data_IF_409079397306
#
_entry.id   IF_409079397306
#
_cell.length_a   1.000
_cell.length_b   1.000
_cell.length_c   1.000
_cell.angle_alpha   90.00
_cell.angle_beta   90.00
_cell.angle_gamma   90.00
#
_symmetry.space_group_name_H-M   'P 1'
#
loop_
_entity.id
_entity.type
_entity.pdbx_description
1 polymer ?
#
# COMPACT_ATOMS: atom_id res chain seq x y z
N UNK A 1 4.55 14.07 -2.82
CA UNK A 1 3.86 13.37 -1.86
C UNK A 1 4.10 11.80 -2.00
N UNK A 2 4.22 11.38 -0.97
CA UNK A 2 4.92 10.24 -0.47
C UNK A 2 4.35 8.93 0.53
N UNK A 3 4.20 7.84 -0.13
CA UNK A 3 3.47 6.88 0.66
C UNK A 3 4.24 7.22 2.68
N UNK A 4 2.79 7.35 3.46
CA UNK A 4 3.42 7.62 5.19
C UNK A 4 4.26 5.99 5.16
N UNK A 5 4.95 6.48 6.52
CA UNK A 5 5.36 5.59 7.30
C UNK A 5 6.86 4.67 6.88
N UNK A 6 7.21 3.85 7.18
CA UNK A 6 8.35 2.76 6.29
C UNK A 6 8.21 2.26 5.69
N UNK A 7 7.77 2.34 4.23
CA UNK A 7 7.49 2.16 2.75
C UNK A 7 8.31 1.10 2.63
N UNK A 8 8.26 -0.55 2.11
CA UNK A 8 9.15 -1.71 1.66
C UNK A 8 9.76 -0.68 0.13
N UNK A 9 10.85 -1.68 0.39
CA UNK A 9 11.85 -0.94 -1.09
C UNK A 9 10.77 -1.33 -2.43
N UNK A 10 9.64 -2.39 -2.25
CA UNK A 10 9.27 -3.00 -3.81
C UNK A 10 7.96 -2.09 -3.90
N UNK A 11 7.38 -1.53 -2.38
CA UNK A 11 5.78 -1.24 -2.71
C UNK A 11 7.14 0.68 -3.30
N UNK A 12 7.58 0.87 -2.33
CA UNK A 12 8.18 2.61 -2.92
C UNK A 12 8.61 2.32 -4.65
N UNK A 13 9.15 1.64 -5.34
CA UNK A 13 9.13 1.65 -6.77
C UNK A 13 8.03 2.00 -7.42
N UNK A 14 7.28 0.73 -6.77
CA UNK A 14 5.75 0.87 -7.62
C UNK A 14 5.36 2.29 -7.30
N UNK A 15 4.79 2.80 -6.56
CA UNK A 15 4.91 4.16 -6.06
C UNK A 15 5.65 5.33 -7.30
N UNK A 16 6.71 5.19 -7.16
CA UNK A 16 7.15 6.30 -7.77
C UNK A 16 7.63 6.11 -9.63
N UNK A 17 7.31 4.74 -9.90
CA UNK A 17 6.69 4.33 -11.03
C UNK A 17 5.37 5.30 -11.88
N UNK A 18 4.72 5.72 -10.80
CA UNK A 18 3.32 6.46 -10.81
C UNK A 18 3.39 7.78 -11.15
N UNK A 19 2.48 8.00 -12.10
CA UNK A 19 2.07 9.75 -11.82
C UNK A 19 1.75 10.05 -10.93
N UNK A 20 1.18 11.52 -10.48
CA UNK A 20 0.74 11.98 -9.57
C UNK A 20 -0.99 11.52 -9.70
N UNK A 21 -1.86 11.58 -10.36
CA UNK A 21 -3.15 10.82 -10.60
C UNK A 21 -2.93 9.56 -10.42
N UNK A 22 -2.49 8.44 -10.67
CA UNK A 22 -1.99 6.98 -10.25
C UNK A 22 -1.96 6.62 -8.93
N UNK A 23 -0.78 7.65 -8.33
CA UNK A 23 -0.33 7.84 -6.53
C UNK A 23 -1.02 8.25 -6.00
N UNK A 24 -2.34 8.90 -5.90
CA UNK A 24 -3.42 9.48 -5.60
C UNK A 24 -4.63 7.67 -5.14
N UNK A 25 -4.93 7.24 -6.62
CA UNK A 25 -5.43 6.38 -6.81
C UNK A 25 -4.88 4.74 -5.89
N UNK A 26 -3.57 4.81 -6.04
CA UNK A 26 -2.86 3.80 -5.59
C UNK A 26 -2.98 3.96 -3.81
N UNK A 27 -3.13 5.40 -3.33
CA UNK A 27 -2.91 5.32 -2.30
C UNK A 27 -4.55 4.94 -1.37
N UNK A 28 -5.09 5.22 -2.18
CA UNK A 28 -6.74 5.02 -1.66
C UNK A 28 -7.01 3.66 -1.68
N UNK A 29 -6.74 2.92 -2.83
CA UNK A 29 -6.87 1.53 -2.66
C UNK A 29 -6.24 1.00 -1.74
N UNK A 30 -4.28 1.41 -1.24
CA UNK A 30 -3.77 0.37 -0.68
C UNK A 30 -4.12 1.33 0.80
N UNK A 31 -4.82 2.13 1.09
CA UNK A 31 -4.42 2.71 2.63
C UNK A 31 -5.77 3.15 3.07
N UNK A 32 -7.06 3.06 2.27
CA UNK A 32 -8.17 3.04 2.22
C UNK A 32 -9.18 2.12 3.20
N UNK A 33 -9.95 2.56 4.61
CA UNK A 33 -10.60 1.91 5.29
C UNK A 33 -11.46 2.36 5.73
N UNK A 34 -12.79 2.07 5.92
CA UNK A 34 -14.10 2.08 6.20
C UNK A 34 -14.16 0.95 7.64
N UNK A 35 -14.93 1.52 8.65
CA UNK A 35 -15.33 1.16 10.31
C UNK A 35 -14.05 0.65 10.90
N UNK A 36 -12.57 0.57 10.24
CA UNK A 36 -11.56 0.05 11.07
C UNK A 36 -11.10 -0.99 10.05
N UNK A 37 -12.10 -1.38 9.00
CA UNK A 37 -11.48 -2.58 8.20
C UNK A 37 -10.88 -2.05 6.86
N UNK A 38 -9.55 -2.94 6.04
CA UNK A 38 -8.99 -2.29 4.94
C UNK A 38 -10.13 -2.36 3.77
N UNK A 39 -10.58 -1.49 3.00
CA UNK A 39 -11.55 -1.73 1.76
C UNK A 39 -11.05 -2.87 0.80
N UNK A 40 -9.31 -3.25 0.67
CA UNK A 40 -9.18 -4.01 -0.03
C UNK A 40 -8.24 -4.81 0.98
N UNK A 41 -8.26 -6.25 0.12
CA UNK A 41 -7.43 -7.01 1.05
C UNK A 41 -5.80 -6.77 0.29
N UNK A 42 -5.13 -7.63 1.55
CA UNK A 42 -3.51 -7.51 0.51
C UNK A 42 -3.57 -8.48 -0.54
N UNK A 43 -4.04 -9.62 -0.99
CA UNK A 43 -4.44 -10.42 -2.09
C UNK A 43 -4.66 -9.84 -3.01
N UNK A 44 -5.68 -8.36 -3.14
CA UNK A 44 -6.02 -8.15 -3.86
C UNK A 44 -4.85 -7.10 -4.14
N UNK A 45 -4.58 -6.30 -3.60
CA UNK A 45 -3.39 -5.21 -3.85
C UNK A 45 -2.23 -5.56 -4.30
N UNK A 46 -1.67 -6.92 -4.31
CA UNK A 46 -0.57 -7.52 -4.20
C UNK A 46 -1.13 -8.26 -5.77
N UNK A 47 -2.28 -8.72 -6.09
CA UNK A 47 -2.55 -9.07 -7.23
C UNK A 47 -2.58 -7.93 -8.32
N UNK A 48 -3.11 -6.77 -8.05
CA UNK A 48 -3.41 -5.39 -8.74
C UNK A 48 -1.90 -5.18 -9.15
N UNK A 49 -0.95 -4.77 -8.66
CA UNK A 49 0.71 -4.25 -8.51
C UNK A 49 1.30 -5.36 -9.14
N UNK A 50 1.12 -6.57 -9.19
CA UNK A 50 2.00 -8.10 -9.88
C UNK A 50 1.90 -7.53 -11.23
N UNK A 51 0.14 -6.96 -11.62
CA UNK A 51 -0.47 -7.07 -12.77
C UNK A 51 -0.03 -6.00 -13.37
N UNK A 52 0.60 -5.16 -12.88
CA UNK A 52 0.74 -3.83 -13.32
C UNK A 52 2.63 -4.06 -13.61
N UNK A 53 3.28 -4.74 -13.66
CA UNK A 53 4.61 -4.85 -13.57
C UNK A 53 5.53 -4.93 -12.59
N UNK A 54 4.76 -4.60 -11.21
CA UNK A 54 5.41 -4.52 -10.04
C UNK A 54 5.42 -5.55 -9.03
N UNK A 55 6.08 -6.85 -9.26
CA UNK A 55 5.78 -7.98 -8.33
C UNK A 55 5.98 -7.70 -6.76
N UNK A 56 4.75 -7.76 -6.24
CA UNK A 56 4.98 -7.12 -5.22
C UNK A 56 4.01 -8.83 -4.19
N UNK A 57 4.14 -9.32 -2.60
CA UNK A 57 3.75 -10.41 -2.37
C UNK A 57 2.40 -9.72 -1.38
N UNK A 58 1.87 -10.33 -0.83
CA UNK A 58 0.17 -9.99 -0.16
C UNK A 58 1.16 -9.98 1.18
N UNK A 59 2.44 -10.59 1.76
CA UNK A 59 3.19 -10.41 2.89
C UNK A 59 3.78 -9.13 2.84
N UNK A 60 4.19 -8.40 1.82
CA UNK A 60 4.76 -7.26 1.96
C UNK A 60 3.40 -6.27 2.04
N UNK A 61 2.79 -6.01 1.38
CA UNK A 61 1.26 -5.31 1.37
C UNK A 61 0.66 -5.34 3.51
N UNK A 62 0.75 -6.78 3.62
CA UNK A 62 0.20 -6.99 5.05
C UNK A 62 1.42 -6.38 6.19
N UNK A 63 2.44 -6.29 5.85
CA UNK A 63 3.96 -5.89 6.88
C UNK A 63 3.68 -4.46 6.82
N UNK A 64 3.48 -3.93 5.93
CA UNK A 64 3.19 -2.50 5.70
C UNK A 64 1.85 -2.17 6.36
N UNK A 65 1.22 -2.29 6.25
CA UNK A 65 -0.25 -1.26 6.74
C UNK A 65 -0.47 -1.91 8.13
N UNK A 66 0.01 -3.54 8.56
CA UNK A 66 0.60 -3.60 10.09
C UNK A 66 1.62 -2.53 11.00
N UNK A 67 2.79 -2.13 9.94
CA UNK A 67 3.66 -1.01 10.28
C UNK A 67 2.82 0.46 10.84
N UNK A 68 2.04 1.01 10.00
CA UNK A 68 1.39 1.96 9.95
C UNK A 68 0.03 1.86 10.66
N UNK A 69 -0.70 0.70 11.56
CA UNK A 69 -1.30 0.46 12.12
C UNK A 69 -0.95 0.94 13.52
N UNK A 70 0.52 0.20 13.86
CA UNK A 70 1.69 0.29 15.02
C UNK A 70 1.63 1.69 15.21
N UNK A 71 1.96 2.42 14.25
CA UNK A 71 2.60 3.81 14.47
C UNK A 71 1.33 4.53 15.06
N UNK A 72 0.36 4.18 13.98
CA UNK A 72 -0.99 4.88 14.44
C UNK A 72 -1.45 4.83 16.05
N UNK A 73 -1.03 3.57 16.38
CA UNK A 73 -1.41 3.22 18.23
C UNK A 73 -0.45 3.74 19.00
N UNK A 74 1.07 4.34 18.46
CA UNK A 74 1.84 4.76 19.47
C UNK A 74 1.84 6.48 19.55
N UNK A 75 1.13 6.67 18.33
CA UNK A 75 0.78 8.01 18.13
C UNK A 75 -0.33 8.92 18.97
#
# INVERSE_FOLDING_TARGET
>A
MTLPGPVPPRLQRAWEKRDEVQREALEILLLGKTNGEWDRSAEWMAAVLTRAGNPISASTVRSYRRALDRERELG
#
